data_IF_217040902804
#
_entry.id   IF_217040902804
#
_cell.length_a   1.000
_cell.length_b   1.000
_cell.length_c   1.000
_cell.angle_alpha   90.00
_cell.angle_beta   90.00
_cell.angle_gamma   90.00
#
_symmetry.space_group_name_H-M   'P 1'
#
loop_
_entity.id
_entity.type
_entity.pdbx_description
1 polymer ?
#
# COMPACT_ATOMS: atom_id res chain seq x y z
N UNK A 1 -31.12 24.62 -14.66
CA UNK A 1 -29.81 24.47 -14.23
C UNK A 1 -28.62 23.79 -15.02
N UNK A 2 -27.85 24.54 -15.61
CA UNK A 2 -26.77 24.30 -16.36
C UNK A 2 -25.88 22.85 -16.03
N UNK A 3 -25.44 22.41 -16.68
CA UNK A 3 -25.26 21.27 -16.79
C UNK A 3 -23.52 20.97 -15.74
N UNK A 4 -22.64 22.15 -15.90
CA UNK A 4 -21.52 22.30 -14.97
C UNK A 4 -21.89 22.74 -13.52
N UNK A 5 -22.95 23.67 -12.91
CA UNK A 5 -23.72 23.71 -12.10
C UNK A 5 -23.73 22.41 -11.34
N UNK A 6 -24.57 21.19 -12.03
CA UNK A 6 -25.07 20.66 -11.18
C UNK A 6 -23.69 19.22 -10.83
N UNK A 7 -22.39 19.77 -11.40
CA UNK A 7 -21.55 19.33 -11.32
C UNK A 7 -20.72 19.14 -10.27
N UNK A 8 -20.74 20.73 -10.05
CA UNK A 8 -19.70 21.21 -9.16
C UNK A 8 -20.43 20.93 -7.65
N UNK A 9 -21.98 20.87 -8.22
CA UNK A 9 -22.97 20.68 -6.27
C UNK A 9 -22.51 19.00 -6.11
N UNK A 10 -22.32 18.39 -6.79
CA UNK A 10 -22.10 17.04 -6.92
C UNK A 10 -20.86 16.88 -6.12
N UNK A 11 -19.85 17.36 -6.92
CA UNK A 11 -18.22 17.27 -6.62
C UNK A 11 -18.12 17.97 -4.67
N UNK A 12 -19.19 18.79 -4.55
CA UNK A 12 -18.86 19.59 -3.07
C UNK A 12 -19.74 18.59 -2.40
N UNK A 13 -20.07 17.78 -2.46
CA UNK A 13 -21.34 17.05 -1.66
C UNK A 13 -20.88 15.57 -1.56
N UNK A 14 -19.95 15.17 -2.55
CA UNK A 14 -18.68 14.26 -2.91
C UNK A 14 -17.63 14.05 -1.29
N UNK A 15 -16.87 15.62 -1.27
CA UNK A 15 -15.89 16.40 -0.69
C UNK A 15 -16.38 16.05 0.95
N UNK A 16 -17.98 16.83 0.91
CA UNK A 16 -17.87 16.92 2.18
C UNK A 16 -18.27 15.10 2.79
N UNK A 17 -18.77 14.42 2.28
CA UNK A 17 -19.23 13.03 2.20
C UNK A 17 -17.46 12.59 2.99
N UNK A 18 -17.02 12.35 2.13
CA UNK A 18 -15.48 11.87 2.01
C UNK A 18 -14.93 12.29 3.79
N UNK A 19 -14.87 13.17 4.02
CA UNK A 19 -14.86 14.56 5.22
C UNK A 19 -15.92 13.78 7.03
N UNK A 20 -16.58 12.58 5.93
CA UNK A 20 -17.37 12.54 7.27
C UNK A 20 -16.34 11.74 8.38
N UNK A 21 -16.34 11.76 9.59
CA UNK A 21 -15.50 11.18 10.52
C UNK A 21 -15.83 9.57 10.31
N UNK A 22 -16.99 8.92 10.00
CA UNK A 22 -17.11 7.84 9.40
C UNK A 22 -16.47 7.14 8.21
N UNK A 23 -16.21 7.84 7.40
CA UNK A 23 -15.06 7.67 6.06
C UNK A 23 -13.89 7.51 6.38
N UNK A 24 -13.23 8.54 7.02
CA UNK A 24 -12.02 8.74 7.41
C UNK A 24 -11.59 7.80 8.78
N UNK A 25 -12.49 7.35 9.22
CA UNK A 25 -11.83 5.66 10.30
C UNK A 25 -12.15 5.05 9.58
N UNK A 26 -13.13 4.59 8.52
CA UNK A 26 -12.83 3.50 7.85
C UNK A 26 -11.53 3.15 6.71
N UNK A 27 -11.15 4.25 6.43
CA UNK A 27 -10.38 4.21 5.51
C UNK A 27 -9.24 4.02 6.60
N UNK A 28 -8.62 4.66 7.65
CA UNK A 28 -7.52 4.26 8.55
C UNK A 28 -7.18 3.02 8.99
N UNK A 29 -8.52 2.45 9.25
CA UNK A 29 -8.92 1.20 9.60
C UNK A 29 -8.38 -0.01 8.36
N UNK A 30 -8.72 0.45 7.18
CA UNK A 30 -8.21 -0.38 5.99
C UNK A 30 -7.11 0.16 5.61
N UNK A 31 -6.48 1.45 6.23
CA UNK A 31 -5.02 1.46 6.06
C UNK A 31 -4.08 0.92 7.17
N UNK A 32 -4.42 0.66 7.78
CA UNK A 32 -4.07 -0.09 9.20
C UNK A 32 -4.22 -1.88 8.82
N UNK A 33 -4.69 -2.44 8.46
CA UNK A 33 -4.64 -3.85 7.63
C UNK A 33 -4.22 -3.85 6.85
N UNK A 34 -3.66 -3.20 6.09
CA UNK A 34 -2.64 -2.90 4.31
C UNK A 34 -1.32 -2.97 5.56
N UNK A 35 -1.04 -2.26 6.05
CA UNK A 35 0.02 -1.95 6.91
C UNK A 35 0.54 -3.14 7.51
N UNK A 36 -0.31 -3.92 8.31
CA UNK A 36 -0.11 -4.44 9.34
C UNK A 36 0.46 -6.17 8.06
N UNK A 37 -1.18 -6.54 7.44
CA UNK A 37 -0.90 -7.53 6.34
C UNK A 37 0.94 -7.43 5.33
N UNK A 38 1.03 -6.18 4.84
CA UNK A 38 2.61 -6.40 4.31
C UNK A 38 3.62 -6.10 5.32
N UNK A 39 3.51 -5.78 6.91
CA UNK A 39 4.17 -5.86 7.59
C UNK A 39 4.84 -7.39 8.41
N UNK A 40 3.25 -8.36 8.33
CA UNK A 40 3.38 -9.96 8.60
C UNK A 40 3.82 -10.57 7.37
N UNK A 41 3.65 -10.56 6.27
CA UNK A 41 4.59 -10.83 5.37
C UNK A 41 6.29 -10.31 4.95
N UNK A 42 6.38 -9.30 5.12
CA UNK A 42 7.80 -8.91 5.06
C UNK A 42 8.41 -9.38 6.25
N UNK A 43 7.84 -9.51 7.38
CA UNK A 43 8.54 -10.34 8.52
C UNK A 43 8.56 -11.73 8.50
N UNK A 44 7.66 -12.54 7.67
CA UNK A 44 7.67 -14.13 7.21
C UNK A 44 8.60 -14.20 6.24
N UNK A 45 8.83 -13.00 5.39
CA UNK A 45 10.09 -13.21 4.43
C UNK A 45 11.44 -13.20 5.08
N UNK A 46 11.15 -12.26 5.68
CA UNK A 46 12.63 -12.33 6.76
C UNK A 46 12.81 -13.43 7.14
N UNK A 47 12.11 -14.38 7.94
CA UNK A 47 12.22 -15.17 8.75
C UNK A 47 12.73 -16.59 7.43
N UNK A 48 12.45 -16.45 6.47
CA UNK A 48 12.37 -17.76 5.33
C UNK A 48 14.00 -17.29 4.85
N UNK A 49 14.27 -16.01 4.38
CA UNK A 49 15.52 -15.61 3.99
C UNK A 49 17.12 -16.02 5.11
N UNK A 50 16.54 -16.15 6.24
CA UNK A 50 17.49 -16.23 7.43
C UNK A 50 17.51 -17.63 7.31
N UNK A 51 16.81 -18.27 7.32
CA UNK A 51 16.78 -20.01 7.48
C UNK A 51 17.30 -20.94 6.54
N UNK A 52 17.10 -19.95 4.91
CA UNK A 52 17.86 -20.12 3.94
C UNK A 52 19.07 -20.10 3.33
N UNK A 53 19.17 -18.77 4.02
CA UNK A 53 20.72 -17.91 4.27
C UNK A 53 21.98 -19.68 5.62
N UNK A 54 21.25 -19.87 6.49
CA UNK A 54 21.29 -20.40 7.50
C UNK A 54 21.77 -21.69 7.04
N UNK A 55 20.86 -22.41 5.90
CA UNK A 55 21.21 -23.66 5.66
C UNK A 55 21.97 -23.97 4.34
N UNK A 56 22.41 -22.39 3.29
CA UNK A 56 23.66 -22.49 2.62
C UNK A 56 24.79 -22.34 3.53
N UNK A 57 24.51 -21.49 4.26
CA UNK A 57 26.21 -21.89 4.59
C UNK A 57 26.17 -23.17 5.75
N UNK A 58 25.71 -23.94 6.08
CA UNK A 58 25.91 -25.08 6.81
C UNK A 58 26.54 -25.87 5.40
N UNK A 59 25.82 -26.09 4.71
CA UNK A 59 26.34 -26.61 3.31
C UNK A 59 27.36 -26.22 2.91
N UNK A 60 27.31 -24.93 2.82
CA UNK A 60 28.87 -24.75 3.04
C UNK A 60 30.29 -25.26 3.45
N UNK A 61 29.72 -25.25 5.26
CA UNK A 61 30.96 -26.02 6.00
C UNK A 61 30.72 -27.81 5.76
N UNK A 62 29.35 -28.02 5.28
CA UNK A 62 29.48 -29.70 5.44
C UNK A 62 30.85 -30.29 4.12
N UNK A 63 31.13 -29.38 2.96
CA UNK A 63 31.86 -29.40 1.84
C UNK A 63 33.23 -28.93 2.30
N UNK A 64 33.21 -28.68 3.31
CA UNK A 64 34.42 -28.26 3.45
C UNK A 64 35.16 -29.01 4.49
N UNK A 65 34.66 -29.63 5.16
CA UNK A 65 35.33 -30.98 5.92
C UNK A 65 36.07 -31.63 5.81
N UNK A 66 37.00 -32.02 6.18
CA UNK A 66 38.03 -32.78 5.44
C UNK A 66 37.37 -34.22 5.64
N UNK A 67 37.86 -34.94 4.18
CA UNK A 67 37.42 -36.08 4.21
C UNK A 67 35.95 -36.17 3.29
N UNK A 68 35.47 -34.90 3.08
CA UNK A 68 34.48 -35.14 1.55
C UNK A 68 35.36 -34.76 0.39
N UNK A 69 35.55 -35.92 -0.42
CA UNK A 69 36.10 -35.82 -1.72
C UNK A 69 35.20 -36.29 -3.04
N UNK A 70 33.99 -35.29 -2.67
CA UNK A 70 32.79 -35.38 -3.84
C UNK A 70 33.81 -34.57 -4.50
N UNK A 71 33.21 -35.87 -6.52
CA UNK A 71 33.97 -34.75 -7.47
C UNK A 71 32.73 -33.27 -7.38
N UNK A 72 33.35 -32.39 -7.94
CA UNK A 72 32.77 -31.04 -8.46
C UNK A 72 32.76 -30.48 -6.95
N UNK A 73 32.95 -30.62 -6.12
CA UNK A 73 33.20 -29.77 -4.92
C UNK A 73 33.69 -28.36 -4.76
N UNK A 74 34.63 -28.06 -5.61
CA UNK A 74 34.91 -26.54 -5.81
C UNK A 74 34.28 -26.03 -6.45
N UNK A 75 33.28 -26.43 -7.56
CA UNK A 75 32.00 -25.90 -8.29
C UNK A 75 30.54 -25.84 -7.47
N UNK A 76 30.51 -26.87 -6.65
CA UNK A 76 29.57 -26.82 -5.68
C UNK A 76 29.73 -25.92 -4.42
N UNK A 77 30.82 -25.65 -4.00
CA UNK A 77 31.11 -24.25 -2.98
C UNK A 77 31.14 -23.28 -3.76
N UNK A 78 31.88 -23.08 -4.72
CA UNK A 78 31.66 -21.61 -5.72
C UNK A 78 29.79 -21.20 -5.64
N UNK A 79 29.07 -22.16 -5.93
CA UNK A 79 27.65 -21.79 -6.54
C UNK A 79 27.10 -21.67 -4.93
N UNK A 80 27.18 -22.31 -3.80
CA UNK A 80 26.75 -22.26 -2.31
C UNK A 80 27.27 -21.13 -2.12
N UNK A 81 28.25 -20.59 -2.12
CA UNK A 81 28.69 -19.33 -1.28
C UNK A 81 28.13 -17.88 -1.92
N UNK A 82 28.18 -18.08 -3.79
CA UNK A 82 27.21 -17.17 -4.37
C UNK A 82 25.58 -17.39 -4.20
N UNK A 83 25.16 -18.21 -3.82
CA UNK A 83 23.75 -18.14 -3.25
C UNK A 83 23.81 -17.65 -1.72
N UNK A 84 24.80 -17.81 -0.74
CA UNK A 84 25.10 -17.26 0.60
C UNK A 84 24.68 -15.73 0.33
N UNK A 85 25.91 -15.38 -0.62
CA UNK A 85 25.95 -14.15 -0.85
C UNK A 85 24.93 -13.08 -1.20
N UNK A 86 24.07 -13.94 -2.35
CA UNK A 86 22.96 -13.17 -2.66
C UNK A 86 21.56 -13.28 -1.57
N UNK A 87 21.78 -14.26 -1.18
CA UNK A 87 20.80 -13.95 0.11
C UNK A 87 20.93 -13.55 1.47
N UNK A 88 22.06 -12.95 1.48
CA UNK A 88 22.87 -11.61 2.63
C UNK A 88 22.32 -10.45 1.93
N UNK A 89 22.31 -10.08 0.76
CA UNK A 89 22.09 -9.06 0.16
C UNK A 89 20.13 -9.14 0.06
N UNK A 90 19.59 -10.07 -0.24
CA UNK A 90 18.49 -9.76 -0.12
C UNK A 90 17.61 -9.37 1.34
N UNK A 91 19.06 -10.22 2.63
CA UNK A 91 17.99 -10.26 3.82
C UNK A 91 18.03 -8.67 3.90
N UNK A 92 19.26 -8.16 3.90
CA UNK A 92 19.63 -6.90 4.35
C UNK A 92 18.21 -5.54 3.57
N UNK A 93 17.80 -6.08 2.38
CA UNK A 93 17.11 -4.96 1.70
C UNK A 93 15.82 -4.89 2.57
N UNK A 94 15.22 -6.60 2.94
CA UNK A 94 13.81 -7.03 3.50
C UNK A 94 13.93 -6.51 4.91
N UNK A 95 15.22 -6.70 5.70
CA UNK A 95 15.60 -6.22 6.81
C UNK A 95 15.61 -4.56 7.02
N UNK A 96 15.91 -3.84 6.33
CA UNK A 96 15.53 -2.32 6.52
C UNK A 96 14.23 -1.91 5.81
N UNK A 97 13.32 -2.57 5.13
CA UNK A 97 12.15 -2.50 4.54
C UNK A 97 11.27 -2.86 5.96
N UNK A 98 11.69 -3.66 7.29
CA UNK A 98 11.21 -4.38 7.88
C UNK A 98 11.14 -3.04 8.72
N UNK A 99 12.30 -2.48 9.44
CA UNK A 99 12.94 -1.48 10.34
C UNK A 99 11.84 0.00 10.00
N UNK A 100 11.80 0.52 8.85
CA UNK A 100 11.05 1.54 7.94
C UNK A 100 9.39 1.29 8.80
N UNK A 101 8.73 -0.06 8.55
CA UNK A 101 7.82 0.21 9.67
C UNK A 101 7.45 -0.12 10.47
N UNK A 102 8.66 -0.29 11.53
CA UNK A 102 8.74 -0.41 13.08
C UNK A 102 8.69 0.84 14.06
N UNK A 103 9.02 2.00 12.99
CA UNK A 103 8.95 3.23 13.45
C UNK A 103 7.83 4.35 13.40
N UNK A 104 7.15 4.08 12.12
CA UNK A 104 6.49 4.96 11.37
C UNK A 104 4.89 3.83 11.20
N UNK A 105 3.84 4.72 11.52
CA UNK A 105 2.47 4.06 11.80
C UNK A 105 1.84 4.71 11.83
N UNK A 106 0.71 4.23 10.57
CA UNK A 106 -0.44 4.91 9.59
C UNK A 106 -0.73 6.01 10.86
N UNK A 107 -1.60 7.42 10.57
CA UNK A 107 -2.41 7.85 11.70
C UNK A 107 -3.35 8.53 11.12
N UNK A 108 -4.06 8.67 11.91
CA UNK A 108 -5.61 9.65 11.37
C UNK A 108 -5.08 10.66 10.13
N UNK A 109 -4.24 12.00 10.73
CA UNK A 109 -3.72 12.59 9.76
C UNK A 109 -3.16 12.58 8.84
N UNK A 110 -2.25 11.41 8.09
CA UNK A 110 -1.87 10.57 7.17
C UNK A 110 -2.83 10.63 6.30
N UNK A 111 -4.24 9.81 6.37
CA UNK A 111 -5.69 9.68 5.79
C UNK A 111 -6.02 10.82 5.50
N UNK A 112 -5.93 12.52 6.81
CA UNK A 112 -6.97 13.13 6.30
C UNK A 112 -5.65 13.98 5.33
N UNK A 113 -4.87 13.74 5.28
CA UNK A 113 -3.69 14.20 4.24
C UNK A 113 -4.07 13.74 2.93
N UNK A 114 -4.20 12.33 2.47
CA UNK A 114 -4.28 12.02 1.53
C UNK A 114 -5.84 11.79 0.59
N UNK A 115 -7.03 12.41 2.27
CA UNK A 115 -8.19 12.99 1.50
C UNK A 115 -8.27 14.68 0.65
N UNK A 116 -7.52 14.86 1.36
CA UNK A 116 -6.79 16.63 0.96
C UNK A 116 -6.40 16.94 -0.39
N UNK A 117 -5.71 15.67 -0.69
CA UNK A 117 -4.87 15.47 -1.76
C UNK A 117 -5.74 15.19 -2.76
N UNK A 118 -6.81 14.81 -2.62
CA UNK A 118 -7.93 14.00 -3.59
C UNK A 118 -8.59 15.24 -4.19
N UNK A 119 -8.99 15.53 -2.84
CA UNK A 119 -9.70 17.10 -3.35
C UNK A 119 -9.00 18.37 -4.83
N UNK A 120 -7.59 18.26 -4.37
CA UNK A 120 -7.15 19.31 -5.41
C UNK A 120 -7.03 18.33 -6.58
N UNK A 121 -7.07 16.98 -6.64
CA UNK A 121 -7.14 15.96 -7.70
C UNK A 121 -8.44 16.07 -8.64
N UNK A 122 -9.68 16.54 -7.92
CA UNK A 122 -10.87 17.13 -9.04
C UNK A 122 -10.73 18.19 -9.71
N UNK A 123 -10.24 19.37 -8.79
CA UNK A 123 -9.84 20.65 -10.00
C UNK A 123 -8.82 20.19 -10.52
N UNK A 124 -7.51 19.09 -10.92
CA UNK A 124 -6.90 19.31 -11.82
C UNK A 124 -7.90 18.53 -13.13
N UNK A 125 -8.51 17.70 -12.78
CA UNK A 125 -9.19 16.57 -13.97
C UNK A 125 -9.93 17.43 -14.73
N UNK A 126 -9.95 17.06 -16.32
CA UNK A 126 -10.81 17.87 -17.43
C UNK A 126 -12.14 17.05 -16.63
N UNK A 127 -13.26 17.87 -17.08
CA UNK A 127 -14.62 17.64 -17.09
C UNK A 127 -15.21 16.46 -17.77
N UNK A 128 -14.32 16.05 -18.68
CA UNK A 128 -15.15 14.44 -19.29
C UNK A 128 -14.83 13.49 -18.08
N UNK A 129 -13.32 13.36 -17.87
CA UNK A 129 -12.68 12.78 -16.50
C UNK A 129 -13.48 12.75 -15.32
N UNK A 130 -13.84 13.48 -15.02
CA UNK A 130 -14.38 13.93 -13.85
C UNK A 130 -16.01 13.14 -14.06
N UNK A 131 -16.45 13.39 -14.96
CA UNK A 131 -18.18 13.01 -15.26
C UNK A 131 -17.89 11.26 -15.50
N UNK A 132 -16.91 11.01 -15.76
CA UNK A 132 -16.87 9.07 -15.44
C UNK A 132 -16.65 8.48 -14.41
N UNK A 133 -15.53 9.24 -13.65
CA UNK A 133 -15.19 9.33 -12.00
C UNK A 133 -16.66 9.51 -11.03
N UNK A 134 -17.43 10.57 -11.25
CA UNK A 134 -18.74 10.46 -10.26
C UNK A 134 -19.72 9.38 -11.00
N UNK A 135 -19.72 9.29 -12.25
CA UNK A 135 -20.37 8.42 -12.56
C UNK A 135 -20.07 6.65 -12.04
N UNK A 136 -18.77 6.50 -11.51
CA UNK A 136 -18.25 5.09 -11.14
C UNK A 136 -18.55 5.18 -9.50
N UNK A 137 -18.71 6.19 -8.72
CA UNK A 137 -18.84 6.80 -7.57
C UNK A 137 -20.02 7.06 -6.93
N UNK A 138 -21.21 7.07 -7.66
CA UNK A 138 -22.47 7.96 -7.63
C UNK A 138 -23.39 6.88 -8.27
N UNK A 139 -25.00 6.60 -7.52
CA UNK A 139 -25.39 5.64 -8.25
C UNK A 139 -26.81 6.73 -8.58
N UNK A 140 -27.18 7.54 -7.77
CA UNK A 140 -28.07 8.50 -8.42
C UNK A 140 -28.09 9.67 -7.34
N UNK A 141 -28.43 10.47 -8.04
CA UNK A 141 -28.67 12.34 -7.91
C UNK A 141 -29.86 12.82 -7.68
N UNK A 142 -30.38 12.90 -6.93
CA UNK A 142 -31.59 13.80 -6.92
C UNK A 142 -32.13 15.20 -6.47
N UNK A 143 -31.92 16.12 -7.40
CA UNK A 143 -32.34 17.70 -6.90
C UNK A 143 -33.48 18.20 -6.68
N UNK A 144 -33.57 18.87 -5.68
CA UNK A 144 -34.52 19.51 -4.55
C UNK A 144 -34.38 20.81 -4.68
N UNK A 145 -35.55 21.25 -4.58
CA UNK A 145 -35.59 22.63 -4.43
C UNK A 145 -34.39 23.66 -3.35
N UNK A 146 -34.08 22.77 -2.43
CA UNK A 146 -33.29 22.60 -1.37
C UNK A 146 -31.93 22.88 -1.26
N UNK A 147 -31.34 21.62 -2.03
CA UNK A 147 -30.06 20.54 -2.32
C UNK A 147 -30.00 19.88 -3.19
N UNK A 148 -29.15 18.87 -3.13
CA UNK A 148 -29.18 17.56 -3.99
C UNK A 148 -29.01 16.47 -2.98
N UNK A 149 -30.17 15.60 -3.06
CA UNK A 149 -29.57 14.22 -2.18
C UNK A 149 -28.65 13.53 -3.56
N UNK A 150 -28.40 12.27 -2.97
CA UNK A 150 -27.63 11.13 -3.46
C UNK A 150 -26.92 10.02 -2.62
N UNK A 151 -27.41 9.38 -3.71
CA UNK A 151 -26.92 7.97 -3.27
C UNK A 151 -25.65 7.42 -3.42
N UNK A 152 -24.79 6.53 -2.93
CA UNK A 152 -23.40 5.88 -3.16
C UNK A 152 -23.61 4.90 -3.80
N UNK A 153 -22.88 4.53 -4.83
CA UNK A 153 -22.17 2.78 -5.02
C UNK A 153 -21.34 2.57 -3.70
N UNK A 154 -21.94 1.32 -3.39
CA UNK A 154 -21.07 0.88 -2.36
C UNK A 154 -19.95 0.34 -2.62
N UNK A 155 -19.54 -0.19 -4.19
CA UNK A 155 -18.70 -0.67 -4.80
C UNK A 155 -17.67 0.19 -4.93
N UNK A 156 -18.08 1.21 -5.70
CA UNK A 156 -17.24 2.46 -5.50
C UNK A 156 -16.62 3.02 -4.49
N UNK A 157 -17.22 3.26 -3.47
CA UNK A 157 -16.65 3.57 -1.79
C UNK A 157 -15.89 2.69 -1.80
N UNK A 158 -15.98 1.27 -1.59
CA UNK A 158 -15.15 0.31 -0.67
C UNK A 158 -13.95 0.33 -1.57
N UNK A 159 -14.20 0.60 -3.26
CA UNK A 159 -12.82 0.57 -4.23
C UNK A 159 -11.97 1.90 -3.53
N UNK A 160 -12.66 3.03 -3.65
CA UNK A 160 -11.84 4.58 -2.92
C UNK A 160 -11.01 4.11 -1.84
N UNK A 161 -11.97 3.61 -1.02
CA UNK A 161 -11.42 3.31 0.57
C UNK A 161 -10.14 2.60 0.49
N UNK A 162 -10.04 1.75 -0.28
CA UNK A 162 -9.19 0.87 -0.46
C UNK A 162 -8.04 1.45 -1.29
N UNK A 163 -8.30 2.36 -2.28
CA UNK A 163 -6.97 3.22 -2.65
C UNK A 163 -6.49 4.01 -1.77
N UNK A 164 -7.26 4.95 -1.29
CA UNK A 164 -6.72 5.88 -0.21
C UNK A 164 -5.97 5.04 1.07
N UNK A 165 -6.59 4.42 1.09
CA UNK A 165 -5.51 3.54 2.13
C UNK A 165 -4.10 3.28 1.82
N UNK A 166 -4.65 2.13 0.59
CA UNK A 166 -3.11 2.15 0.21
C UNK A 166 -1.74 3.33 -0.27
N UNK A 167 -2.72 4.52 -0.46
CA UNK A 167 -1.77 6.14 -0.85
C UNK A 167 -1.69 6.27 0.64
N UNK A 168 -2.37 6.28 1.74
CA UNK A 168 -1.53 6.40 2.97
C UNK A 168 -0.81 5.82 3.02
N UNK A 169 -0.55 4.37 3.21
CA UNK A 169 0.64 3.40 3.57
C UNK A 169 1.62 3.77 2.36
N UNK A 170 1.53 4.66 1.58
CA UNK A 170 3.00 4.54 0.62
C UNK A 170 3.56 6.15 1.22
N UNK A 171 2.60 7.08 1.53
CA UNK A 171 3.23 8.73 2.26
C UNK A 171 3.97 7.98 3.39
N UNK A 172 3.65 7.23 4.80
CA UNK A 172 4.34 6.92 5.37
C UNK A 172 5.34 6.16 4.91
N UNK A 173 5.41 5.25 4.26
CA UNK A 173 6.76 4.82 3.81
C UNK A 173 7.89 5.68 3.36
N UNK A 174 7.25 6.54 2.45
CA UNK A 174 8.38 7.59 1.73
C UNK A 174 8.85 8.38 3.26
N UNK A 175 8.13 8.47 3.94
CA UNK A 175 8.46 9.06 5.34
C UNK A 175 9.49 8.28 6.35
N UNK A 176 9.46 7.24 6.29
CA UNK A 176 10.60 6.44 6.94
C UNK A 176 11.53 6.12 6.07
N UNK A 177 11.92 6.54 4.72
CA UNK A 177 12.73 6.53 3.85
C UNK A 177 13.64 8.07 3.91
N UNK A 178 13.26 8.73 4.65
CA UNK A 178 13.75 10.12 4.42
C UNK A 178 14.37 10.26 6.00
#
# INVERSE_FOLDING_TARGET
>A
IPAGDIEQAVIEQLNAVFRTPTLVAKTYFAARDIEQAERERLFKQKAQLEMELSQAREQALELMKPGNDQPGKTEMLTTVNRQAVELSKQLTHVSERCRAYQGNSITEQDVSEAFQNVEGFWEDLFPVERNRLIRLLVDKVEIRETGIDMELRTNGLTTLIAELAGLACEVTERRASR
#
